data_IF_058896779165
#
_entry.id   IF_058896779165
#
_cell.length_a   1.000
_cell.length_b   1.000
_cell.length_c   1.000
_cell.angle_alpha   90.00
_cell.angle_beta   90.00
_cell.angle_gamma   90.00
#
_symmetry.space_group_name_H-M   'P 1'
#
loop_
_entity.id
_entity.type
_entity.pdbx_description
1 polymer ?
#
# COMPACT_ATOMS: atom_id res chain seq x y z
N UNK A 1 4.72 -6.15 16.17
CA UNK A 1 3.92 -6.97 15.59
C UNK A 1 2.93 -6.21 15.15
N UNK A 2 2.32 -5.21 14.92
CA UNK A 2 1.00 -4.07 14.46
C UNK A 2 0.76 -4.00 12.51
N UNK A 3 -0.44 -4.43 12.56
CA UNK A 3 -1.28 -4.03 11.54
C UNK A 3 -1.64 -2.53 11.37
N UNK A 4 -1.19 -1.26 10.70
CA UNK A 4 -1.50 -0.30 10.70
C UNK A 4 -3.32 -0.39 10.13
N UNK A 5 -3.54 -0.15 9.11
CA UNK A 5 -4.84 -1.06 8.11
C UNK A 5 -5.73 0.79 7.62
N UNK A 6 -4.58 1.89 7.85
CA UNK A 6 -5.14 3.00 7.31
C UNK A 6 -3.99 3.74 6.69
N UNK A 7 -2.83 3.00 6.24
CA UNK A 7 -1.90 3.45 5.27
C UNK A 7 -1.90 4.00 4.24
N UNK A 8 -1.59 5.49 4.27
CA UNK A 8 -1.98 6.61 2.90
C UNK A 8 -1.25 8.01 2.97
N UNK A 9 -0.91 8.45 2.16
CA UNK A 9 0.11 9.39 2.06
C UNK A 9 -0.56 10.94 3.48
N UNK A 10 -1.87 10.63 3.44
CA UNK A 10 -2.37 11.72 4.87
C UNK A 10 -2.04 11.50 6.01
N UNK A 11 -1.52 10.26 5.93
CA UNK A 11 -1.27 9.42 7.90
C UNK A 11 0.33 9.69 7.63
N UNK A 12 0.64 10.35 6.83
CA UNK A 12 2.17 10.44 6.71
C UNK A 12 2.60 12.11 7.75
N UNK A 13 3.54 12.21 8.39
CA UNK A 13 4.12 13.36 8.88
C UNK A 13 5.18 12.99 9.06
N UNK A 14 5.65 14.55 8.13
CA UNK A 14 7.50 15.15 8.01
C UNK A 14 7.49 15.83 8.99
N UNK A 15 8.57 15.29 9.63
CA UNK A 15 9.14 16.23 10.76
C UNK A 15 10.82 16.82 10.41
N UNK A 16 11.54 17.07 11.72
CA UNK A 16 12.90 17.51 11.39
C UNK A 16 13.71 16.75 10.41
N UNK A 17 14.34 17.20 9.49
CA UNK A 17 15.47 16.45 8.49
C UNK A 17 14.60 15.85 7.62
N UNK A 18 13.46 15.95 7.30
CA UNK A 18 12.85 15.05 6.65
C UNK A 18 12.43 13.68 6.90
N UNK A 19 12.37 13.55 8.02
CA UNK A 19 12.19 12.11 8.95
C UNK A 19 10.81 12.25 8.62
N UNK A 20 10.12 11.13 8.16
CA UNK A 20 8.52 10.81 8.08
C UNK A 20 8.42 9.69 9.35
N UNK A 21 6.97 9.70 9.86
CA UNK A 21 6.84 9.16 10.72
C UNK A 21 5.04 8.61 10.48
N UNK A 22 4.66 7.75 10.40
CA UNK A 22 3.43 6.51 10.38
C UNK A 22 2.56 7.72 11.28
N UNK A 23 1.03 8.20 10.64
CA UNK A 23 0.99 8.49 12.04
C UNK A 23 -1.20 8.27 12.28
N UNK A 24 -1.94 8.00 12.79
CA UNK A 24 -3.40 7.87 13.37
C UNK A 24 -3.26 6.25 13.23
N UNK A 25 -3.40 5.95 14.09
CA UNK A 25 -3.17 4.51 14.45
C UNK A 25 -5.09 3.71 15.19
N UNK A 26 -6.25 4.44 14.61
CA UNK A 26 -6.97 4.54 15.13
C UNK A 26 -7.57 3.22 14.63
N UNK A 27 -7.06 2.77 13.54
CA UNK A 27 -7.69 1.24 12.60
C UNK A 27 -6.27 0.12 12.84
N UNK A 28 -5.20 0.25 13.92
CA UNK A 28 -3.96 -0.22 13.88
C UNK A 28 -4.67 -1.36 15.13
N UNK A 29 -4.11 -2.87 14.88
CA UNK A 29 -4.20 -3.51 15.54
C UNK A 29 -2.72 -4.54 15.84
N UNK A 30 -2.45 -4.84 17.20
CA UNK A 30 -1.56 -5.92 16.95
C UNK A 30 -1.79 -7.73 16.48
N UNK A 31 -0.92 -7.91 15.88
CA UNK A 31 -1.22 -9.29 15.17
C UNK A 31 -0.56 -10.57 16.71
N UNK A 32 -1.23 -10.83 17.14
CA UNK A 32 -0.72 -12.20 17.28
C UNK A 32 -0.43 -13.35 16.53
N UNK A 33 -1.36 -13.70 15.69
CA UNK A 33 -1.48 -15.00 14.73
C UNK A 33 -1.40 -14.66 13.18
N UNK A 34 -0.89 -13.62 12.97
CA UNK A 34 -0.20 -12.96 11.53
C UNK A 34 -1.54 -12.88 10.64
N UNK A 35 -2.56 -12.95 11.00
CA UNK A 35 -3.59 -12.13 10.57
C UNK A 35 -4.87 -11.92 11.59
N UNK A 36 -5.17 -10.97 11.32
CA UNK A 36 -6.75 -10.09 11.65
C UNK A 36 -7.68 -10.15 10.87
N UNK A 37 -8.78 -10.69 11.15
CA UNK A 37 -10.11 -10.80 10.54
C UNK A 37 -11.15 -9.46 11.16
N UNK A 38 -11.54 -8.47 10.04
CA UNK A 38 -12.48 -7.46 10.84
C UNK A 38 -13.60 -7.96 11.34
N UNK A 39 -14.51 -7.50 11.83
CA UNK A 39 -15.79 -7.12 12.37
C UNK A 39 -16.75 -7.05 10.92
N UNK A 40 -17.69 -7.70 10.73
CA UNK A 40 -18.25 -7.17 9.94
C UNK A 40 -19.14 -5.74 10.17
N UNK A 41 -19.11 -4.47 8.97
CA UNK A 41 -19.54 -3.41 8.78
C UNK A 41 -18.52 -2.17 8.93
N UNK A 42 -17.05 -2.86 9.37
CA UNK A 42 -16.16 -2.07 9.42
C UNK A 42 -15.72 -1.32 8.46
N UNK A 43 -15.88 -0.08 7.99
CA UNK A 43 -15.47 1.04 7.17
C UNK A 43 -13.92 0.65 6.56
N UNK A 44 -13.18 0.26 5.47
CA UNK A 44 -12.05 0.46 5.14
C UNK A 44 -11.91 1.20 3.93
N UNK A 45 -10.28 1.87 3.93
CA UNK A 45 -10.21 3.23 2.31
C UNK A 45 -9.92 2.31 1.49
N UNK A 46 -10.63 1.83 0.61
CA UNK A 46 -10.90 0.86 -0.21
C UNK A 46 -9.76 1.15 -1.42
N UNK A 47 -9.47 2.30 -1.99
CA UNK A 47 -8.26 2.26 -2.79
C UNK A 47 -6.99 2.11 -1.96
N UNK A 48 -6.80 2.37 -1.13
CA UNK A 48 -5.25 1.22 -0.26
C UNK A 48 -5.69 -0.03 0.33
N UNK A 49 -6.87 -0.38 0.35
CA UNK A 49 -6.67 -2.15 0.84
C UNK A 49 -6.37 -2.92 -0.19
N UNK A 50 -6.15 -3.91 0.02
CA UNK A 50 -5.47 -5.17 -0.35
C UNK A 50 -7.18 -5.70 -1.00
N UNK A 51 -7.06 -6.16 -2.02
CA UNK A 51 -8.18 -6.90 -2.09
C UNK A 51 -8.54 -8.04 -1.48
N UNK A 52 -7.55 -8.95 -0.75
CA UNK A 52 -8.34 -9.97 -0.18
C UNK A 52 -8.91 -9.56 1.13
N UNK A 53 -8.50 -8.31 1.63
CA UNK A 53 -9.11 -7.95 3.02
C UNK A 53 -10.82 -6.81 2.75
N UNK A 54 -10.58 -6.32 1.42
CA UNK A 54 -11.96 -6.15 0.92
C UNK A 54 -13.26 -6.88 1.07
N UNK A 55 -12.70 -8.06 0.04
CA UNK A 55 -13.34 -8.84 0.13
C UNK A 55 -13.65 -9.95 1.01
N UNK A 56 -12.90 -10.45 1.95
CA UNK A 56 -12.77 -11.34 3.18
C UNK A 56 -12.05 -10.88 4.65
N UNK A 57 -12.41 -9.88 4.35
CA UNK A 57 -12.00 -9.14 6.03
C UNK A 57 -10.58 -9.51 6.55
N UNK A 58 -9.39 -10.42 6.14
CA UNK A 58 -8.39 -10.71 6.70
C UNK A 58 -7.09 -9.92 6.54
N UNK A 59 -6.81 -9.17 7.99
CA UNK A 59 -6.08 -8.21 7.59
C UNK A 59 -4.38 -9.33 7.93
N UNK A 60 -3.48 -8.76 7.05
CA UNK A 60 -2.23 -9.60 7.01
C UNK A 60 -0.86 -8.46 7.06
N UNK A 61 0.21 -8.88 7.22
CA UNK A 61 1.60 -7.95 6.97
C UNK A 61 1.56 -7.82 5.55
N UNK A 62 1.27 -8.94 4.89
CA UNK A 62 1.54 -9.03 3.36
C UNK A 62 0.35 -7.65 2.49
N UNK A 63 -0.84 -7.70 3.32
CA UNK A 63 -2.10 -6.60 3.02
C UNK A 63 -1.44 -5.45 3.10
N UNK A 64 -0.70 -4.93 4.30
CA UNK A 64 -0.14 -3.90 4.49
C UNK A 64 0.92 -3.59 3.68
N UNK A 65 1.60 -4.59 2.78
CA UNK A 65 2.64 -4.55 1.57
C UNK A 65 2.19 -3.65 0.41
N UNK A 66 0.62 -4.13 0.32
CA UNK A 66 -0.18 -3.70 -0.88
C UNK A 66 -0.61 -2.61 -0.35
N UNK A 67 -0.75 -2.07 0.65
CA UNK A 67 -1.18 -0.81 0.75
C UNK A 67 0.04 0.31 0.40
N UNK A 68 0.97 -0.60 1.18
CA UNK A 68 2.37 0.44 0.59
C UNK A 68 2.50 0.56 -0.56
N UNK A 69 2.59 -0.35 -1.76
CA UNK A 69 2.59 -0.26 -3.20
C UNK A 69 1.81 1.45 -3.41
N UNK A 70 0.11 1.44 -2.94
CA UNK A 70 -0.51 2.63 -3.27
C UNK A 70 0.01 3.67 -2.81
N UNK A 71 0.52 3.39 -1.65
CA UNK A 71 1.24 4.95 -1.12
C UNK A 71 2.27 5.71 -1.58
N UNK A 72 3.19 4.86 -2.30
CA UNK A 72 4.10 4.73 -3.51
C UNK A 72 3.36 5.40 -4.62
N UNK A 73 2.55 5.02 -5.07
CA UNK A 73 1.61 5.62 -6.29
C UNK A 73 1.28 7.44 -5.67
N UNK A 74 1.10 7.52 -4.34
CA UNK A 74 0.63 8.88 -4.01
C UNK A 74 1.86 9.79 -4.17
N UNK A 75 3.19 9.01 -3.54
CA UNK A 75 4.33 9.92 -3.64
C UNK A 75 4.93 10.42 -5.08
N UNK A 76 4.91 9.73 -5.61
CA UNK A 76 5.20 9.83 -6.98
C UNK A 76 4.49 10.85 -7.70
N UNK A 77 2.97 10.91 -7.83
CA UNK A 77 1.98 11.47 -8.73
C UNK A 77 1.82 12.86 -7.85
N UNK A 78 2.93 13.24 -6.88
CA UNK A 78 2.41 14.46 -5.69
C UNK A 78 1.40 14.32 -5.02
N UNK A 79 0.33 13.51 -4.40
CA UNK A 79 -0.61 13.25 -3.78
C UNK A 79 -1.66 13.29 -4.27
N UNK A 80 -1.99 12.58 -5.63
CA UNK A 80 -3.15 12.57 -6.61
C UNK A 80 -3.34 11.13 -5.93
N UNK A 81 -4.96 11.16 -5.92
CA UNK A 81 -6.43 9.51 -5.86
C UNK A 81 -5.18 8.88 -6.59
N UNK A 82 -5.52 7.88 -5.70
CA UNK A 82 -5.44 6.21 -6.55
C UNK A 82 -6.65 6.06 -7.60
N UNK A 83 -6.43 4.96 -8.70
CA UNK A 83 -7.46 4.55 -9.23
C UNK A 83 -8.42 5.79 -9.77
N UNK A 84 -7.69 6.97 -10.53
CA UNK A 84 -8.37 8.23 -11.17
C UNK A 84 -9.67 7.93 -11.80
N UNK A 85 -10.46 8.27 -11.03
CA UNK A 85 -11.91 8.53 -12.13
C UNK A 85 -13.09 7.13 -11.87
N UNK A 86 -12.29 6.26 -10.89
CA UNK A 86 -13.33 5.00 -10.64
C UNK A 86 -13.65 5.05 -9.27
N UNK A 87 -14.49 4.35 -9.21
CA UNK A 87 -15.51 4.27 -7.84
C UNK A 87 -15.16 2.48 -7.54
N UNK A 88 -15.07 3.08 -6.00
CA UNK A 88 -15.06 1.63 -5.36
C UNK A 88 -15.21 0.12 -5.88
N UNK A 89 -16.67 0.08 -6.31
CA UNK A 89 -17.28 -1.35 -6.68
C UNK A 89 -16.44 -1.18 -7.86
N UNK A 90 -16.00 -0.68 -8.76
CA UNK A 90 -15.26 -0.71 -9.85
C UNK A 90 -13.91 -0.71 -9.68
N UNK A 91 -13.30 -0.48 -8.82
CA UNK A 91 -11.97 -0.76 -8.42
C UNK A 91 -12.20 -2.34 -7.95
N UNK A 92 -12.93 -2.47 -7.17
CA UNK A 92 -12.82 -3.59 -6.60
C UNK A 92 -12.68 -4.68 -7.37
N UNK A 93 -13.86 -5.25 -8.91
CA UNK A 93 -14.20 -5.59 -9.94
C UNK A 93 -12.93 -5.79 -10.79
N UNK A 94 -12.23 -4.45 -10.76
CA UNK A 94 -11.40 -4.75 -12.18
C UNK A 94 -9.82 -5.18 -11.53
N UNK A 95 -9.51 -4.83 -10.01
CA UNK A 95 -8.43 -5.44 -9.36
C UNK A 95 -8.91 -7.18 -9.35
N UNK A 96 -9.92 -7.55 -9.07
CA UNK A 96 -10.11 -9.27 -9.17
C UNK A 96 -9.77 -9.56 -10.01
N UNK A 97 -9.74 -9.15 -11.52
CA UNK A 97 -9.76 -9.52 -12.99
C UNK A 97 -7.75 -9.20 -13.41
N UNK A 98 -7.61 -8.77 -12.11
CA UNK A 98 -5.98 -8.67 -12.54
C UNK A 98 -5.47 -6.87 -12.96
N UNK A 99 -6.25 -6.26 -13.01
CA UNK A 99 -6.32 -4.83 -13.47
C UNK A 99 -5.61 -4.39 -12.73
N UNK A 100 -4.11 -3.14 -12.54
CA UNK A 100 -3.43 -2.78 -11.75
C UNK A 100 -3.22 -1.28 -12.31
N UNK A 101 -2.97 -0.14 -11.53
CA UNK A 101 -2.60 0.91 -11.96
C UNK A 101 -1.25 0.85 -13.09
N UNK A 102 -1.19 1.83 -14.08
CA UNK A 102 -0.17 1.95 -14.80
C UNK A 102 0.57 2.97 -14.92
N UNK A 103 2.19 2.79 -15.23
CA UNK A 103 3.00 3.21 -14.55
C UNK A 103 2.92 4.96 -14.48
N UNK A 104 2.58 5.83 -13.04
CA UNK A 104 2.68 7.19 -13.24
C UNK A 104 3.41 8.10 -14.50
N UNK A 105 3.16 8.76 -14.98
CA UNK A 105 4.13 9.83 -15.34
C UNK A 105 5.38 10.09 -14.83
N UNK A 106 6.24 10.10 -15.22
CA UNK A 106 7.74 11.06 -14.86
C UNK A 106 8.00 9.54 -13.46
N UNK A 107 7.40 8.45 -13.33
CA UNK A 107 8.16 7.61 -12.43
C UNK A 107 9.20 6.22 -13.04
N UNK A 108 10.03 6.49 -12.29
CA UNK A 108 10.39 5.04 -13.29
C UNK A 108 10.43 3.83 -12.76
N UNK A 109 10.53 3.33 -14.41
CA UNK A 109 10.02 2.03 -14.72
C UNK A 109 10.13 0.79 -13.49
N UNK A 110 11.60 0.78 -12.87
CA UNK A 110 12.06 -0.37 -11.64
C UNK A 110 11.11 -0.16 -10.51
N UNK A 111 10.55 1.30 -10.00
CA UNK A 111 9.38 1.48 -8.93
C UNK A 111 8.15 1.11 -9.34
N UNK A 112 8.00 1.52 -10.14
CA UNK A 112 6.37 0.68 -10.76
C UNK A 112 6.66 -0.95 -10.97
N UNK A 113 7.50 -1.31 -11.08
CA UNK A 113 7.63 -2.79 -11.31
C UNK A 113 7.72 -3.54 -9.20
N UNK A 114 8.41 -2.59 -8.63
CA UNK A 114 8.57 -2.90 -7.16
C UNK A 114 6.77 -2.42 -6.93
N UNK A 115 6.26 -1.68 -7.45
CA UNK A 115 4.55 -1.36 -7.09
C UNK A 115 3.68 -2.62 -7.19
N UNK A 116 4.09 -3.02 -8.32
CA UNK A 116 2.93 -4.29 -9.33
C UNK A 116 3.31 -5.57 -8.00
N UNK A 117 5.22 -5.46 -7.65
CA UNK A 117 5.24 -6.95 -7.06
C UNK A 117 4.29 -6.73 -5.49
N UNK A 118 4.06 -5.62 -4.89
CA UNK A 118 3.48 -5.23 -4.00
C UNK A 118 1.84 -5.36 -4.32
N UNK A 119 1.61 -5.36 -5.50
CA UNK A 119 0.02 -5.56 -5.86
C UNK A 119 -0.47 -7.05 -6.49
N UNK A 120 1.01 -8.09 -5.63
CA UNK A 120 0.06 -9.15 -6.67
C UNK A 120 -1.12 -10.08 -5.53
N UNK A 121 -1.62 -10.39 -6.48
CA UNK A 121 -2.76 -11.01 -6.18
C UNK A 121 -2.82 -12.20 -4.85
N UNK A 122 -2.10 -13.15 -5.23
CA UNK A 122 -1.58 -13.92 -3.95
C UNK A 122 -1.03 -12.81 -3.47
N UNK A 123 -1.14 -12.96 -1.48
CA UNK A 123 -0.30 -12.26 -0.55
C UNK A 123 1.12 -12.69 -0.63
N UNK A 124 1.33 -14.56 -0.66
CA UNK A 124 2.49 -14.60 -0.43
C UNK A 124 3.71 -14.39 -1.56
N UNK A 125 2.85 -14.04 -2.69
CA UNK A 125 3.75 -13.45 -3.97
C UNK A 125 4.57 -12.39 -3.76
N UNK A 126 4.21 -11.50 -2.74
CA UNK A 126 4.29 -10.04 -2.35
C UNK A 126 5.16 -9.84 -1.55
N UNK A 127 6.49 -8.77 -1.74
CA UNK A 127 7.77 -8.57 -1.12
C UNK A 127 7.17 -8.74 0.46
N UNK A 128 8.41 -8.73 1.14
CA UNK A 128 8.48 -8.24 2.70
C UNK A 128 8.82 -6.88 2.44
N UNK A 129 8.37 -6.28 3.88
CA UNK A 129 8.52 -4.45 4.16
C UNK A 129 10.29 -4.58 3.98
N UNK A 130 10.84 -5.49 4.91
CA UNK A 130 12.08 -5.38 4.60
C UNK A 130 13.17 -5.47 3.09
N UNK A 131 12.31 -6.22 2.06
CA UNK A 131 12.89 -6.24 1.04
C UNK A 131 12.28 -4.53 0.35
N UNK A 132 10.90 -4.15 0.51
CA UNK A 132 11.11 -3.06 0.14
C UNK A 132 11.82 -1.80 0.70
N UNK A 133 12.27 -1.88 2.09
CA UNK A 133 13.04 -0.72 2.29
C UNK A 133 14.42 -0.98 1.86
N UNK A 134 14.89 -1.95 1.90
CA UNK A 134 16.14 -2.38 0.92
C UNK A 134 16.33 -1.32 -0.45
N UNK A 135 15.46 -2.08 -1.39
CA UNK A 135 15.17 -1.81 -3.20
C UNK A 135 14.84 -0.84 -2.89
N UNK A 136 14.06 0.49 -1.90
CA UNK A 136 13.70 2.01 -2.15
C UNK A 136 15.79 2.68 -1.49
N UNK A 137 16.17 2.40 -0.74
CA UNK A 137 17.60 2.22 -0.09
C UNK A 137 18.36 2.52 -1.08
N UNK A 138 18.65 1.42 -1.66
CA UNK A 138 19.78 1.34 -2.60
C UNK A 138 19.23 2.35 -3.63
N UNK A 139 18.09 2.56 -4.16
CA UNK A 139 17.21 3.11 -5.12
C UNK A 139 17.81 4.52 -5.27
N UNK A 140 16.99 5.28 -3.99
CA UNK A 140 17.96 6.31 -3.43
C UNK A 140 19.38 6.53 -3.94
N UNK A 141 20.38 5.86 -2.85
CA UNK A 141 21.60 5.45 -3.17
C UNK A 141 21.96 6.10 -4.38
N UNK A 142 21.44 4.84 -5.21
CA UNK A 142 22.08 4.69 -6.94
C UNK A 142 21.79 6.28 -7.61
N UNK A 143 20.60 6.56 -7.23
CA UNK A 143 20.20 8.12 -8.01
C UNK A 143 20.29 9.18 -7.53
N UNK A 144 20.47 9.32 -6.19
CA UNK A 144 21.03 11.16 -5.33
C UNK A 144 22.24 11.10 -6.65
N UNK A 145 22.41 12.40 -6.97
CA UNK A 145 23.81 13.11 -7.56
C UNK A 145 25.11 13.24 -6.70
#
# INVERSE_FOLDING_TARGET
>A
NYIHRDLWAANILVGENLLCKIADFGLARLIEDNEYTSRQGAEFPIKWTAPEVALYGGFTIKSGVCSFGILQTELVTKGRVPYPGMVNHEILEQVERGYRMPCPQGCPESLHELMNLCWKKDPDERPTFEYVQSFLGDYFTATEP
#
